data_IF_149781773225
#
_entry.id   IF_149781773225
#
_cell.length_a   1.000
_cell.length_b   1.000
_cell.length_c   1.000
_cell.angle_alpha   90.00
_cell.angle_beta   90.00
_cell.angle_gamma   90.00
#
_symmetry.space_group_name_H-M   'P 1'
#
loop_
_entity.id
_entity.type
_entity.pdbx_description
1 polymer ?
#
# COMPACT_ATOMS: atom_id res chain seq x y z
N UNK A 1 11.66 -13.22 25.25
CA UNK A 1 10.57 -12.73 24.83
C UNK A 1 10.27 -13.03 23.05
N UNK A 2 9.06 -12.67 22.97
CA UNK A 2 8.46 -12.37 21.53
C UNK A 2 9.45 -11.43 20.83
N UNK A 3 9.66 -11.46 19.67
CA UNK A 3 10.14 -10.71 18.97
C UNK A 3 8.90 -10.41 17.52
N UNK A 4 8.54 -9.11 17.20
CA UNK A 4 7.78 -8.94 16.10
C UNK A 4 7.96 -8.00 15.16
N UNK A 5 8.29 -7.76 14.08
CA UNK A 5 8.49 -6.67 13.05
C UNK A 5 7.85 -6.98 11.61
N UNK A 6 6.96 -5.29 11.17
CA UNK A 6 6.67 -5.67 9.89
C UNK A 6 7.34 -4.63 8.97
N UNK A 7 7.94 -4.94 7.90
CA UNK A 7 8.50 -3.86 6.79
C UNK A 7 7.62 -3.98 5.79
N UNK A 8 7.67 -2.63 4.76
CA UNK A 8 6.47 -2.28 4.07
C UNK A 8 7.41 -1.67 2.43
N UNK A 9 7.12 -2.48 1.36
CA UNK A 9 7.65 -1.72 0.17
C UNK A 9 6.66 -1.53 -0.49
N UNK A 10 6.09 -0.30 -1.56
CA UNK A 10 7.36 0.98 -0.70
C UNK A 10 7.05 1.80 0.65
N UNK A 11 7.78 2.09 1.28
CA UNK A 11 7.72 2.85 2.38
C UNK A 11 6.86 3.89 2.57
N UNK A 12 6.64 4.33 1.27
CA UNK A 12 5.51 5.76 0.65
C UNK A 12 5.25 5.10 -0.49
N UNK A 13 3.74 5.23 -0.27
CA UNK A 13 2.61 4.72 -0.96
C UNK A 13 1.63 5.77 -1.99
N UNK A 14 1.70 5.27 -2.87
CA UNK A 14 0.70 6.43 -3.47
C UNK A 14 -0.51 6.06 -3.10
N UNK A 15 -1.94 7.17 -3.16
CA UNK A 15 -3.38 6.32 -3.09
C UNK A 15 -3.66 5.62 -4.54
N UNK A 16 -3.83 4.29 -4.45
CA UNK A 16 -4.12 3.47 -5.33
C UNK A 16 -3.35 2.79 -6.12
N UNK A 17 -2.14 2.66 -5.54
CA UNK A 17 -1.19 1.84 -5.05
C UNK A 17 -0.87 0.59 -4.46
N UNK A 18 -0.10 -0.54 -4.68
CA UNK A 18 -0.37 -1.75 -3.39
C UNK A 18 1.16 -1.53 -2.95
N UNK A 19 1.13 -2.25 -1.66
CA UNK A 19 2.34 -1.92 -0.68
C UNK A 19 2.29 -3.52 -0.44
N UNK A 20 3.51 -4.12 -0.65
CA UNK A 20 4.15 -5.67 -0.11
C UNK A 20 4.40 -4.82 1.23
N UNK A 21 4.10 -6.57 2.00
CA UNK A 21 4.52 -6.30 3.29
C UNK A 21 5.22 -7.25 3.54
N UNK A 22 6.40 -7.61 4.40
CA UNK A 22 6.45 -8.84 5.47
C UNK A 22 6.60 -8.50 7.06
N UNK A 23 5.59 -9.66 7.28
CA UNK A 23 5.62 -9.30 8.88
C UNK A 23 6.56 -10.88 9.50
N UNK A 24 7.28 -10.53 10.78
CA UNK A 24 7.93 -11.42 10.73
C UNK A 24 8.38 -11.91 12.70
N UNK A 25 7.76 -12.24 12.76
CA UNK A 25 7.38 -13.34 14.41
C UNK A 25 8.77 -14.26 14.50
N UNK A 26 9.23 -14.38 16.10
CA UNK A 26 9.56 -14.94 16.43
C UNK A 26 9.67 -15.63 18.29
N UNK A 27 9.05 -16.61 18.33
CA UNK A 27 8.58 -16.78 19.59
C UNK A 27 9.78 -17.45 20.47
N UNK A 28 9.60 -17.27 22.02
CA UNK A 28 10.68 -17.46 22.99
C UNK A 28 10.51 -19.07 23.04
N UNK A 29 9.37 -19.84 22.36
CA UNK A 29 9.08 -21.20 22.86
C UNK A 29 8.57 -21.65 21.81
N UNK A 30 8.42 -23.23 21.44
CA UNK A 30 7.39 -23.88 20.42
C UNK A 30 6.08 -23.35 21.05
N UNK A 31 5.12 -22.93 20.09
CA UNK A 31 3.87 -22.86 20.22
C UNK A 31 3.25 -23.03 18.78
N UNK A 32 2.07 -23.86 18.82
CA UNK A 32 0.82 -24.04 17.57
C UNK A 32 0.02 -22.79 17.98
N UNK A 33 -0.06 -22.24 16.85
CA UNK A 33 -1.03 -21.00 16.63
C UNK A 33 -1.60 -20.02 15.60
N UNK A 34 -2.00 -18.92 15.08
CA UNK A 34 -2.61 -17.84 14.41
C UNK A 34 -1.51 -16.45 14.26
N UNK A 35 -1.15 -16.23 13.56
CA UNK A 35 -0.63 -14.99 13.34
C UNK A 35 -1.54 -13.85 12.59
N UNK A 36 -2.01 -13.11 12.87
CA UNK A 36 -2.95 -11.88 12.54
C UNK A 36 -2.01 -10.51 12.54
N UNK A 37 -2.40 -10.18 10.96
CA UNK A 37 -1.50 -9.05 10.85
C UNK A 37 -2.13 -7.93 10.29
N UNK A 38 -2.79 -6.87 10.75
CA UNK A 38 -3.52 -5.90 10.75
C UNK A 38 -2.75 -4.75 10.14
N UNK A 39 -3.36 -3.31 8.71
CA UNK A 39 -2.88 -2.17 8.64
C UNK A 39 -4.09 -1.24 9.11
N UNK A 40 -3.24 -0.49 9.96
CA UNK A 40 -4.36 0.27 10.56
C UNK A 40 -4.17 2.33 10.01
N UNK A 41 -5.13 3.09 9.12
CA UNK A 41 -5.03 4.34 8.91
C UNK A 41 -5.03 5.04 10.25
N UNK A 42 -4.75 6.33 10.30
CA UNK A 42 -4.45 7.66 10.75
C UNK A 42 -5.52 7.64 12.11
N UNK A 43 -6.81 7.57 11.34
CA UNK A 43 -8.04 7.80 11.66
C UNK A 43 -8.08 6.04 12.83
N UNK A 44 -7.16 5.11 13.02
CA UNK A 44 -7.05 4.64 14.02
C UNK A 44 -8.06 2.95 13.40
N UNK A 45 -8.80 3.04 11.96
CA UNK A 45 -9.75 2.07 11.46
C UNK A 45 -8.70 1.31 10.74
N UNK A 46 -8.62 -0.09 11.16
CA UNK A 46 -8.10 -1.45 10.32
C UNK A 46 -8.92 -1.29 8.51
N UNK A 47 -7.72 -1.32 7.77
CA UNK A 47 -8.12 -1.03 6.32
C UNK A 47 -7.77 -2.38 5.80
N UNK A 48 -6.90 -2.89 6.31
CA UNK A 48 -6.62 -4.73 6.30
C UNK A 48 -6.65 -5.20 7.24
N UNK A 49 -6.48 -6.53 7.26
CA UNK A 49 -6.49 -7.50 7.83
C UNK A 49 -6.21 -9.16 7.33
N UNK A 50 -5.26 -9.78 7.48
CA UNK A 50 -4.74 -11.01 7.23
C UNK A 50 -4.94 -11.79 8.39
N UNK A 51 -5.07 -13.21 8.27
CA UNK A 51 -4.93 -14.48 9.47
C UNK A 51 -4.49 -15.50 9.21
N UNK A 52 -3.13 -15.58 9.61
CA UNK A 52 -2.20 -17.33 9.24
C UNK A 52 -2.74 -18.11 10.46
N UNK A 53 -3.62 -18.94 9.96
CA UNK A 53 -4.03 -20.34 10.70
C UNK A 53 -3.00 -21.10 10.62
N UNK A 54 -2.95 -22.20 11.86
CA UNK A 54 -2.41 -23.41 12.02
C UNK A 54 -1.02 -23.16 11.99
N UNK A 55 -0.40 -22.36 12.20
CA UNK A 55 1.35 -22.28 11.89
C UNK A 55 1.76 -22.69 13.48
N UNK A 56 3.02 -23.59 13.30
CA UNK A 56 3.98 -23.72 14.05
C UNK A 56 5.03 -22.81 14.56
N UNK A 57 5.38 -22.47 15.17
CA UNK A 57 6.28 -21.15 15.60
C UNK A 57 7.70 -22.00 16.36
N UNK A 58 8.34 -22.72 15.59
CA UNK A 58 9.24 -22.98 16.69
C UNK A 58 10.32 -21.85 17.55
N UNK A 59 10.67 -22.32 18.95
CA UNK A 59 11.60 -21.27 19.84
C UNK A 59 12.61 -20.67 18.63
N UNK A 60 12.73 -19.78 19.08
CA UNK A 60 14.02 -18.50 18.50
C UNK A 60 14.04 -18.52 16.81
N UNK A 61 13.25 -19.47 16.34
CA UNK A 61 13.02 -19.08 14.93
C UNK A 61 12.51 -18.29 14.54
N UNK A 62 12.81 -17.49 12.97
CA UNK A 62 11.93 -16.43 12.60
C UNK A 62 11.11 -16.72 11.68
N UNK A 63 10.20 -16.68 11.87
CA UNK A 63 8.83 -17.50 10.68
C UNK A 63 8.10 -15.39 9.94
N UNK A 64 8.22 -15.71 8.23
CA UNK A 64 8.32 -14.12 7.84
C UNK A 64 7.00 -14.66 6.89
N UNK A 65 5.78 -14.02 6.93
CA UNK A 65 4.09 -13.93 6.50
C UNK A 65 4.54 -12.68 5.19
N UNK A 66 4.10 -13.09 4.46
CA UNK A 66 3.95 -12.08 3.40
C UNK A 66 2.55 -11.46 3.19
N UNK A 67 2.23 -10.32 2.38
CA UNK A 67 1.21 -9.82 1.78
C UNK A 67 1.10 -8.82 1.05
N UNK A 68 0.14 -8.41 0.23
CA UNK A 68 -0.03 -7.70 -0.45
C UNK A 68 -1.36 -6.47 -0.18
N UNK A 69 -1.11 -5.45 0.06
CA UNK A 69 -2.20 -4.25 0.87
C UNK A 69 -2.35 -3.38 -0.51
N UNK A 70 -3.72 -3.25 -1.05
CA UNK A 70 -4.27 -2.19 -2.18
C UNK A 70 -4.37 -1.10 -1.23
N UNK A 71 -4.55 0.34 -1.66
CA UNK A 71 -4.33 1.38 -0.72
C UNK A 71 -5.27 1.96 -1.91
N UNK A 72 -6.02 2.44 -0.91
CA UNK A 72 -7.54 2.83 -1.82
C UNK A 72 -7.19 4.30 -2.85
N UNK A 73 -7.95 4.37 -3.56
CA UNK A 73 -7.59 5.74 -4.51
C UNK A 73 -7.99 7.29 -3.56
N UNK A 74 -8.73 6.43 -2.43
CA UNK A 74 -9.73 7.29 -1.80
C UNK A 74 -9.02 7.51 -0.27
N UNK A 75 -8.04 6.79 -0.07
CA UNK A 75 -7.25 6.65 1.03
C UNK A 75 -6.75 7.94 1.89
N UNK A 76 -6.86 8.07 3.53
CA UNK A 76 -6.51 8.65 3.76
C UNK A 76 -5.46 8.85 3.63
N UNK A 77 -4.86 10.27 3.64
CA UNK A 77 -3.14 10.40 3.50
C UNK A 77 -2.49 10.44 4.49
N UNK A 78 -1.12 10.19 5.01
CA UNK A 78 -0.36 10.35 6.56
C UNK A 78 0.21 8.78 6.63
N UNK A 79 0.24 8.25 8.07
CA UNK A 79 1.37 7.04 8.24
C UNK A 79 0.14 5.92 8.66
N UNK A 80 0.16 4.71 8.18
CA UNK A 80 -0.38 3.51 8.19
C UNK A 80 0.44 2.44 9.27
N UNK A 81 -0.03 2.15 10.27
CA UNK A 81 0.34 1.19 11.58
C UNK A 81 -0.06 -0.19 10.90
N UNK A 82 1.48 -0.87 10.85
CA UNK A 82 1.31 -2.45 10.63
C UNK A 82 1.18 -2.89 12.30
N UNK A 83 0.14 -3.77 12.32
CA UNK A 83 -0.07 -4.38 13.72
C UNK A 83 0.50 -5.84 13.95
N UNK A 84 0.85 -6.69 14.78
CA UNK A 84 1.27 -8.20 14.67
C UNK A 84 0.41 -8.88 16.02
N UNK A 85 -0.26 -9.49 15.92
CA UNK A 85 -0.54 -10.56 16.96
C UNK A 85 -0.58 -11.78 16.82
N UNK A 86 -0.29 -12.93 17.82
CA UNK A 86 0.05 -14.28 17.75
C UNK A 86 -1.34 -14.35 18.54
N UNK A 87 -2.12 -15.79 18.01
CA UNK A 87 -3.35 -15.90 19.30
C UNK A 87 -3.02 -18.02 19.57
N UNK A 88 -3.76 -18.57 20.34
CA UNK A 88 -3.63 -19.68 20.19
C UNK A 88 -4.30 -20.47 18.84
N UNK A 89 -3.97 -21.54 18.41
CA UNK A 89 -4.69 -22.13 17.53
C UNK A 89 -6.42 -22.20 17.50
N UNK A 90 -6.80 -22.24 18.71
CA UNK A 90 -8.45 -22.06 18.67
C UNK A 90 -8.98 -20.73 18.78
N UNK A 91 -7.92 -19.30 18.72
CA UNK A 91 -8.37 -17.63 18.59
C UNK A 91 -8.30 -17.68 20.04
N UNK A 92 -8.72 -18.16 21.17
CA UNK A 92 -9.20 -17.82 22.57
C UNK A 92 -8.05 -16.77 23.75
N UNK A 93 -6.75 -17.17 23.24
CA UNK A 93 -5.72 -16.74 23.95
C UNK A 93 -4.97 -16.30 23.10
N UNK A 94 -4.43 -15.02 23.83
CA UNK A 94 -3.54 -13.90 23.16
C UNK A 94 -2.07 -14.08 23.80
N UNK A 95 -1.34 -14.66 22.75
CA UNK A 95 0.46 -15.10 23.06
C UNK A 95 1.08 -13.56 23.61
N UNK A 96 0.72 -12.62 22.22
CA UNK A 96 1.62 -11.63 21.95
C UNK A 96 0.70 -10.39 21.19
N UNK A 97 0.73 -9.13 21.54
CA UNK A 97 0.38 -8.35 20.58
C UNK A 97 1.73 -6.68 20.56
N UNK A 98 1.97 -6.71 19.20
CA UNK A 98 2.26 -5.42 18.70
C UNK A 98 1.76 -4.34 18.38
N UNK A 99 1.26 -3.37 19.15
CA UNK A 99 0.72 -2.42 17.85
C UNK A 99 1.23 -1.59 17.26
N UNK A 100 2.59 -2.15 16.88
CA UNK A 100 3.64 -0.70 16.20
C UNK A 100 4.48 -1.89 15.29
N UNK A 101 4.50 -2.75 14.88
CA UNK A 101 5.14 -3.72 14.40
C UNK A 101 5.89 -2.88 12.96
N UNK A 102 5.32 -2.13 12.60
CA UNK A 102 6.24 -1.31 11.46
C UNK A 102 5.11 -0.22 10.91
N UNK A 103 5.58 0.66 10.26
CA UNK A 103 4.75 1.26 9.25
C UNK A 103 5.05 1.91 8.24
N UNK A 104 3.79 2.90 7.64
CA UNK A 104 3.96 2.84 5.85
C UNK A 104 3.48 4.74 6.06
N UNK A 105 3.81 4.98 4.91
CA UNK A 105 3.18 6.32 4.59
C UNK A 105 2.41 6.34 3.46
N UNK A 106 0.85 7.12 3.02
CA UNK A 106 0.12 7.02 2.45
C UNK A 106 0.41 9.14 1.78
N UNK A 107 0.47 8.76 0.41
CA UNK A 107 0.61 9.94 -0.07
C UNK A 107 -0.81 10.44 -0.92
N UNK A 108 -1.04 11.45 -1.61
CA UNK A 108 -1.38 11.53 -3.01
C UNK A 108 -1.41 11.01 -4.08
N UNK A 109 -2.24 10.62 -4.78
CA UNK A 109 -1.66 10.79 -6.31
C UNK A 109 -1.86 11.95 -6.67
N UNK A 110 -0.47 11.93 -7.45
CA UNK A 110 -0.39 13.20 -8.32
C UNK A 110 -1.54 13.28 -9.91
N UNK A 111 -2.49 13.89 -9.54
CA UNK A 111 -3.19 14.34 -10.80
C UNK A 111 -1.99 14.22 -12.11
N UNK A 112 -2.08 13.44 -12.97
CA UNK A 112 -1.78 13.36 -14.65
C UNK A 112 -1.92 14.89 -14.72
N UNK A 113 -0.73 15.54 -15.09
CA UNK A 113 -1.41 16.90 -15.67
C UNK A 113 -1.93 16.84 -16.74
N UNK A 114 -3.27 16.93 -16.83
CA UNK A 114 -4.04 17.41 -17.91
C UNK A 114 -3.08 18.74 -18.12
N UNK A 115 -2.98 19.60 -19.44
CA UNK A 115 -2.37 20.39 -20.07
C UNK A 115 -4.02 21.30 -20.16
N UNK A 116 -3.57 22.22 -19.44
CA UNK A 116 -4.52 23.35 -19.52
C UNK A 116 -4.00 24.18 -20.21
N UNK A 117 -4.08 23.41 -21.88
CA UNK A 117 -4.49 24.51 -22.66
C UNK A 117 -5.58 25.92 -22.07
N UNK A 118 -4.82 27.64 -22.11
CA UNK A 118 -5.83 28.32 -21.65
C UNK A 118 -6.94 28.49 -22.19
N UNK A 119 -8.21 28.55 -21.71
CA UNK A 119 -8.93 28.13 -22.40
C UNK A 119 -9.54 30.03 -22.63
N UNK A 120 -8.61 30.68 -23.15
CA UNK A 120 -8.44 31.78 -23.52
C UNK A 120 -8.21 32.37 -25.31
N UNK A 121 -8.59 30.98 -26.03
CA UNK A 121 -8.51 31.39 -27.44
C UNK A 121 -9.96 30.22 -28.17
N UNK A 122 -10.76 30.58 -27.27
CA UNK A 122 -12.64 30.75 -27.64
C UNK A 122 -12.64 31.58 -28.15
N UNK A 123 -12.09 32.79 -29.20
CA UNK A 123 -11.92 33.99 -29.60
C UNK A 123 -12.18 33.57 -31.21
N UNK A 124 -13.86 33.63 -31.52
CA UNK A 124 -14.69 34.13 -32.57
C UNK A 124 -13.90 33.45 -34.56
N UNK A 125 -14.47 32.80 -34.68
CA UNK A 125 -14.58 32.94 -35.80
C UNK A 125 -15.84 31.83 -36.68
N UNK A 126 -16.46 32.61 -36.87
CA UNK A 126 -17.79 32.25 -38.11
C UNK A 126 -17.50 33.33 -39.55
N UNK A 127 -16.90 32.74 -40.22
CA UNK A 127 -17.02 32.97 -41.65
C UNK A 127 -16.06 32.41 -42.85
N UNK A 128 -16.25 31.29 -43.52
CA UNK A 128 -15.78 31.14 -44.58
C UNK A 128 -14.76 31.48 -45.52
N UNK A 129 -13.99 31.00 -45.45
CA UNK A 129 -13.26 30.46 -46.75
C UNK A 129 -11.97 29.70 -46.75
N UNK A 130 -12.17 28.52 -47.93
CA UNK A 130 -10.73 27.41 -48.53
C UNK A 130 -9.76 27.51 -48.26
N UNK A 131 -8.90 26.71 -48.50
CA UNK A 131 -7.42 26.33 -48.68
C UNK A 131 -7.24 25.14 -47.70
N UNK A 132 -6.87 24.06 -48.35
CA UNK A 132 -6.18 22.43 -48.03
C UNK A 132 -4.81 22.78 -47.34
N UNK A 133 -4.81 22.15 -46.54
CA UNK A 133 -3.15 21.12 -46.34
C UNK A 133 -3.24 20.59 -44.91
N UNK A 134 -3.49 18.90 -45.03
CA UNK A 134 -3.31 17.78 -43.66
C UNK A 134 -1.43 18.11 -43.79
N UNK A 135 -0.84 18.22 -42.46
CA UNK A 135 -0.08 17.56 -42.11
C UNK A 135 0.05 16.92 -40.71
N UNK A 136 0.90 15.83 -40.40
CA UNK A 136 1.33 14.80 -40.22
C UNK A 136 2.05 13.97 -39.59
N UNK A 137 2.25 12.84 -39.69
CA UNK A 137 2.57 11.46 -38.54
C UNK A 137 3.86 11.99 -37.82
N UNK A 138 3.78 11.93 -36.13
CA UNK A 138 4.75 11.89 -34.95
C UNK A 138 5.01 11.11 -35.11
N UNK A 139 6.61 11.15 -35.65
CA UNK A 139 7.70 10.29 -35.15
C UNK A 139 8.39 10.70 -34.02
N UNK A 140 8.52 9.65 -33.11
CA UNK A 140 9.25 9.84 -31.91
C UNK A 140 10.65 9.49 -31.75
N UNK A 141 11.88 10.84 -31.51
CA UNK A 141 13.16 10.39 -31.19
C UNK A 141 13.93 10.46 -29.79
N UNK A 142 14.04 9.50 -29.22
CA UNK A 142 15.10 9.31 -28.09
C UNK A 142 16.58 9.81 -28.58
N UNK A 143 16.97 10.37 -27.72
CA UNK A 143 18.24 10.84 -27.24
C UNK A 143 19.28 10.18 -26.57
N UNK A 144 20.15 9.76 -26.71
CA UNK A 144 21.50 8.85 -25.64
C UNK A 144 22.28 9.96 -25.19
#
# INVERSE_FOLDING_TARGET
>A
SWATRATATPSTARQGSTVALAAEVTSPTSVEGAVYVAVVNPARRTIYQQIFAGQTLAAGQRATYQMSVQIATTAATGTYVVRVGVFSSDGRSLYHWNSNAGSFSVVARTANGEPLLPEDEAGLDLSSADGSRTPATAVLRVTR
#
